data_IF_344966699683
#
_entry.id   IF_344966699683
#
_cell.length_a   1.000
_cell.length_b   1.000
_cell.length_c   1.000
_cell.angle_alpha   90.00
_cell.angle_beta   90.00
_cell.angle_gamma   90.00
#
_symmetry.space_group_name_H-M   'P 1'
#
loop_
_entity.id
_entity.type
_entity.pdbx_description
1 polymer ?
#
# COMPACT_ATOMS: atom_id res chain seq x y z
N UNK A 1 -23.66 -2.57 -0.84
CA UNK A 1 -22.21 -3.28 -1.38
C UNK A 1 -21.44 -3.32 -2.52
N UNK A 2 -20.58 -2.81 -2.32
CA UNK A 2 -19.38 -2.94 -3.65
C UNK A 2 -18.36 -3.79 -3.29
N UNK A 3 -17.88 -4.40 -4.85
CA UNK A 3 -16.38 -4.92 -4.86
C UNK A 3 -15.31 -4.29 -4.65
N UNK A 4 -14.54 -4.49 -4.13
CA UNK A 4 -13.36 -3.42 -4.21
C UNK A 4 -12.13 -4.92 -4.83
N UNK A 5 -11.51 -4.18 -5.61
CA UNK A 5 -10.05 -5.29 -6.06
C UNK A 5 -8.89 -4.31 -6.54
N UNK A 6 -7.59 -4.50 -5.81
CA UNK A 6 -6.32 -3.80 -5.72
C UNK A 6 -5.34 -4.79 -6.40
N UNK A 7 -4.95 -3.74 -7.36
CA UNK A 7 -3.68 -4.54 -8.12
C UNK A 7 -2.34 -3.46 -7.75
N UNK A 8 -1.81 -3.39 -6.95
CA UNK A 8 -0.64 -2.49 -6.70
C UNK A 8 1.06 -3.22 -6.59
N UNK A 9 1.84 -2.52 -7.05
CA UNK A 9 3.49 -3.20 -6.69
C UNK A 9 4.10 -2.41 -5.36
N UNK A 10 5.27 -2.36 -5.31
CA UNK A 10 6.32 -2.29 -4.40
C UNK A 10 5.63 -2.34 -2.37
N UNK A 11 5.18 -3.00 -2.53
CA UNK A 11 4.46 -3.54 -1.10
C UNK A 11 5.03 -4.49 -0.80
N UNK A 12 6.05 -5.51 -1.13
CA UNK A 12 7.17 -6.60 -1.45
C UNK A 12 8.24 -5.98 -1.25
N UNK A 13 8.91 -5.93 -2.84
CA UNK A 13 9.76 -5.23 -3.02
C UNK A 13 9.77 -4.04 -2.99
N UNK A 14 10.92 -3.39 -2.44
CA UNK A 14 11.26 -1.50 -2.07
C UNK A 14 11.81 -0.91 -3.58
N UNK A 15 10.83 0.03 -3.87
CA UNK A 15 11.84 1.25 -4.76
C UNK A 15 13.03 1.40 -4.49
N UNK A 16 13.95 0.71 -5.94
CA UNK A 16 15.49 0.91 -5.50
C UNK A 16 16.27 2.36 -5.71
N UNK A 17 17.30 2.13 -4.70
CA UNK A 17 18.02 3.52 -4.74
C UNK A 17 18.71 3.12 -5.75
N UNK A 18 19.52 4.50 -5.97
CA UNK A 18 20.51 4.54 -7.55
C UNK A 18 21.93 5.28 -7.09
N UNK A 19 22.95 4.89 -7.89
CA UNK A 19 24.57 5.50 -7.03
C UNK A 19 24.82 5.61 -5.50
N UNK A 20 24.22 4.43 -5.32
CA UNK A 20 24.27 3.56 -3.40
C UNK A 20 23.33 4.10 -2.81
N UNK A 21 22.37 5.05 -3.18
CA UNK A 21 20.99 5.16 -2.85
C UNK A 21 20.48 4.52 -1.69
N UNK A 22 19.91 4.87 -0.46
CA UNK A 22 18.64 3.70 0.22
C UNK A 22 17.53 3.25 -0.68
N UNK A 23 17.05 2.22 -0.79
CA UNK A 23 15.90 2.08 -1.24
C UNK A 23 14.33 2.31 -0.58
N UNK A 24 13.65 2.98 -1.17
CA UNK A 24 12.55 3.87 -0.57
C UNK A 24 11.51 2.61 0.25
N UNK A 25 10.66 3.33 1.00
CA UNK A 25 10.06 2.12 1.88
C UNK A 25 8.86 1.83 1.00
N UNK A 26 7.93 0.44 1.19
CA UNK A 26 7.24 0.34 0.47
C UNK A 26 5.84 0.58 0.98
N UNK A 27 4.77 0.48 -0.27
CA UNK A 27 3.81 1.10 -0.10
C UNK A 27 2.69 0.22 1.15
N UNK A 28 1.44 0.68 1.59
CA UNK A 28 0.87 -0.17 2.49
C UNK A 28 -1.03 -0.04 1.80
N UNK A 29 -1.75 -0.39 2.48
CA UNK A 29 -2.97 -0.67 2.08
C UNK A 29 -4.18 -1.63 3.17
N UNK A 30 -5.17 -1.18 3.55
CA UNK A 30 -6.04 -1.51 4.35
C UNK A 30 -7.48 -0.56 4.52
N UNK A 31 -8.19 -2.04 4.71
CA UNK A 31 -9.69 -1.18 4.86
C UNK A 31 -10.04 -0.70 6.26
N UNK A 32 -10.33 0.32 6.64
CA UNK A 32 -10.97 0.21 8.17
C UNK A 32 -12.47 0.33 7.72
N UNK A 33 -12.73 -0.80 8.43
CA UNK A 33 -14.41 -0.92 8.57
C UNK A 33 -15.37 0.26 9.47
N UNK A 34 -16.75 0.39 8.80
CA UNK A 34 -17.49 1.55 9.72
C UNK A 34 -17.35 1.37 10.98
N UNK A 35 -17.13 -0.05 11.77
CA UNK A 35 -16.89 -0.36 12.83
C UNK A 35 -15.81 -0.01 14.01
N UNK A 36 -14.30 0.24 12.96
CA UNK A 36 -13.22 0.63 13.21
C UNK A 36 -12.41 -0.46 13.33
N UNK A 37 -12.81 -1.70 12.43
CA UNK A 37 -11.89 -2.50 12.55
C UNK A 37 -11.13 -2.62 11.11
N UNK A 38 -9.70 -2.91 11.37
CA UNK A 38 -8.61 -2.64 10.42
C UNK A 38 -8.53 -3.94 9.64
N UNK A 39 -8.29 -3.98 8.62
CA UNK A 39 -7.96 -4.76 7.85
C UNK A 39 -7.47 -4.96 6.17
N UNK A 40 -5.71 -5.29 6.62
CA UNK A 40 -4.99 -5.36 5.65
C UNK A 40 -5.05 -6.19 4.35
N UNK A 41 -4.96 -5.04 3.21
CA UNK A 41 -5.10 -5.96 2.10
C UNK A 41 -3.66 -6.24 1.25
N UNK A 42 -3.69 -7.78 0.91
CA UNK A 42 -1.94 -8.16 0.39
C UNK A 42 -1.94 -7.33 -1.06
N UNK A 43 -0.76 -7.14 -1.64
CA UNK A 43 -0.39 -6.16 -2.75
C UNK A 43 -1.08 -6.75 -3.90
N UNK A 44 -1.50 -7.86 -4.37
CA UNK A 44 -2.92 -7.56 -4.87
C UNK A 44 -3.74 -8.72 -4.42
N UNK A 45 -5.19 -8.59 -4.28
CA UNK A 45 -6.15 -8.62 -3.13
C UNK A 45 -7.34 -8.06 -3.39
N UNK A 46 -8.83 -8.42 -2.99
CA UNK A 46 -10.06 -7.69 -2.72
C UNK A 46 -11.00 -8.28 -1.53
N UNK A 47 -11.87 -7.15 -1.35
CA UNK A 47 -13.00 -7.91 -0.19
C UNK A 47 -14.18 -6.79 -0.81
N UNK A 48 -15.24 -7.41 0.04
CA UNK A 48 -16.28 -6.55 -0.61
C UNK A 48 -16.36 -5.42 0.91
N UNK A 49 -17.07 -4.31 0.22
CA UNK A 49 -16.74 -2.67 1.19
C UNK A 49 -18.28 -1.95 1.59
N UNK A 50 -18.81 -2.01 2.28
CA UNK A 50 -20.17 -1.56 2.90
C UNK A 50 -20.20 0.46 3.02
N UNK A 51 -21.26 0.58 2.63
CA UNK A 51 -20.98 2.51 2.92
C UNK A 51 -20.76 2.57 4.35
N UNK A 52 -19.63 3.25 4.92
CA UNK A 52 -19.03 3.89 6.32
C UNK A 52 -17.81 3.29 6.43
N UNK A 53 -17.41 2.26 5.11
CA UNK A 53 -16.13 1.73 5.28
C UNK A 53 -14.63 2.75 4.28
N UNK A 54 -13.64 2.71 4.86
CA UNK A 54 -13.21 3.41 4.28
C UNK A 54 -11.49 2.52 3.88
N UNK A 55 -10.96 2.88 2.19
CA UNK A 55 -10.30 2.10 2.08
C UNK A 55 -8.52 3.60 2.33
N UNK A 56 -7.68 2.62 2.72
CA UNK A 56 -6.26 3.81 2.87
C UNK A 56 -5.34 2.92 2.13
N UNK A 57 -4.89 3.82 0.81
CA UNK A 57 -3.67 3.58 0.24
C UNK A 57 -2.74 4.44 0.27
N UNK A 58 -2.06 3.55 0.95
CA UNK A 58 -0.38 4.02 1.02
C UNK A 58 0.76 4.06 -0.76
N UNK A 59 1.03 4.92 -0.87
CA UNK A 59 1.75 4.88 -1.40
C UNK A 59 3.14 5.03 -1.77
N UNK A 60 3.71 3.85 -1.99
CA UNK A 60 5.29 3.66 -1.88
C UNK A 60 5.90 5.13 -2.48
N UNK A 61 6.81 5.05 -0.87
CA UNK A 61 7.96 6.25 -1.42
C UNK A 61 9.53 6.04 -2.79
N UNK A 62 10.29 7.57 -2.66
CA UNK A 62 10.72 6.78 -3.85
C UNK A 62 12.44 6.36 -2.95
N UNK A 63 12.89 5.69 -4.02
CA UNK A 63 14.25 5.50 -3.61
C UNK A 63 15.48 6.47 -3.78
N UNK A 64 16.30 6.45 -2.88
CA UNK A 64 17.53 7.34 -2.37
C UNK A 64 18.29 7.22 -3.98
N UNK A 65 18.96 8.87 -4.13
CA UNK A 65 20.54 8.70 -4.82
C UNK A 65 21.62 8.91 -4.39
N UNK A 66 22.81 8.84 -4.88
CA UNK A 66 23.90 8.97 -4.21
C UNK A 66 24.11 8.44 -2.79
N UNK A 67 25.91 8.11 -3.04
CA UNK A 67 26.30 7.89 -1.17
C UNK A 67 26.23 9.36 -0.50
N UNK A 68 25.00 9.53 0.73
CA UNK A 68 25.48 10.43 1.47
C UNK A 68 26.97 10.60 2.37
#
# INVERSE_FOLDING_TARGET
>A
PMSLSVLSQHRVERPYGLEGGEPGQPGRQMVIRANGKVFELGPIDGCEVAPGDRLILETPGGGGFGKE
#
